data_IF_967863796169
#
_entry.id   IF_967863796169
#
_cell.length_a   1.000
_cell.length_b   1.000
_cell.length_c   1.000
_cell.angle_alpha   90.00
_cell.angle_beta   90.00
_cell.angle_gamma   90.00
#
_symmetry.space_group_name_H-M   'P 1'
#
loop_
_entity.id
_entity.type
_entity.pdbx_description
1 polymer ?
#
# COMPACT_ATOMS: atom_id res chain seq x y z
N UNK A 1 -9.63 -16.73 7.74
CA UNK A 1 -9.16 -16.47 6.21
C UNK A 1 -7.35 -17.30 5.95
N UNK A 2 -7.47 -18.04 4.87
CA UNK A 2 -6.26 -18.30 4.65
C UNK A 2 -5.44 -16.92 4.08
N UNK A 3 -4.03 -17.14 3.72
CA UNK A 3 -3.08 -16.51 2.95
C UNK A 3 -3.51 -15.99 1.66
N UNK A 4 -3.64 -17.35 0.49
CA UNK A 4 -4.14 -17.20 -0.45
C UNK A 4 -5.47 -16.39 -0.60
N UNK A 5 -6.44 -16.32 0.06
CA UNK A 5 -7.56 -15.62 0.09
C UNK A 5 -7.68 -14.57 0.48
N UNK A 6 -6.34 -13.88 1.66
CA UNK A 6 -5.91 -12.43 1.97
C UNK A 6 -5.36 -11.87 0.35
N UNK A 7 -5.08 -12.24 -0.10
CA UNK A 7 -4.08 -12.15 -1.77
C UNK A 7 -5.28 -11.54 -2.45
N UNK A 8 -6.06 -12.65 -2.57
CA UNK A 8 -7.26 -12.77 -3.64
C UNK A 8 -8.66 -11.27 -3.24
N UNK A 9 -8.28 -10.97 -1.67
CA UNK A 9 -9.36 -9.87 -1.63
C UNK A 9 -8.43 -8.38 -1.80
N UNK A 10 -7.02 -8.87 -1.41
CA UNK A 10 -6.35 -7.69 -1.54
C UNK A 10 -5.95 -6.90 -3.54
N UNK A 11 -6.01 -7.73 -4.26
CA UNK A 11 -5.99 -7.92 -5.51
C UNK A 11 -4.38 -8.17 -5.88
N UNK A 12 -3.77 -9.26 -4.91
CA UNK A 12 -2.48 -9.52 -4.93
C UNK A 12 -2.28 -10.82 -5.63
N UNK A 13 -0.68 -11.05 -6.28
CA UNK A 13 -0.44 -11.79 -6.58
C UNK A 13 0.25 -12.60 -5.79
N UNK A 14 -0.14 -13.98 -5.02
CA UNK A 14 -0.25 -15.05 -4.23
C UNK A 14 1.38 -15.43 -4.74
N UNK A 15 1.44 -16.38 -6.14
CA UNK A 15 2.31 -17.06 -6.05
C UNK A 15 3.68 -16.13 -6.56
N UNK A 16 3.31 -14.80 -7.02
CA UNK A 16 4.78 -13.99 -6.93
C UNK A 16 5.05 -14.11 -5.44
N UNK A 17 4.35 -13.85 -5.02
CA UNK A 17 5.17 -13.03 -3.39
C UNK A 17 5.49 -14.25 -2.92
N UNK A 18 5.19 -15.77 -2.66
CA UNK A 18 5.62 -16.94 -2.83
C UNK A 18 6.90 -16.93 -2.96
N UNK A 19 7.16 -16.94 -4.59
CA UNK A 19 8.49 -16.95 -5.11
C UNK A 19 9.55 -16.11 -4.54
N UNK A 20 9.52 -14.41 -4.43
CA UNK A 20 10.20 -14.30 -3.83
C UNK A 20 10.05 -13.98 -2.29
N UNK A 21 9.39 -14.20 -0.91
CA UNK A 21 9.67 -14.67 0.07
C UNK A 21 9.80 -16.23 0.45
N UNK A 22 9.10 -16.96 -0.49
CA UNK A 22 10.06 -18.78 -0.21
C UNK A 22 8.79 -18.93 0.83
N UNK A 23 8.11 -18.13 2.05
CA UNK A 23 7.65 -18.93 3.25
C UNK A 23 6.67 -18.00 3.84
N UNK A 24 5.30 -18.46 3.65
CA UNK A 24 4.13 -17.94 4.01
C UNK A 24 4.32 -17.12 5.37
N UNK A 25 5.41 -17.88 6.51
CA UNK A 25 5.29 -17.17 7.97
C UNK A 25 6.23 -15.91 7.61
N UNK A 26 7.05 -16.12 7.06
CA UNK A 26 7.96 -14.37 6.38
C UNK A 26 6.70 -13.36 5.95
N UNK A 27 5.86 -13.77 5.11
CA UNK A 27 4.61 -12.94 4.10
C UNK A 27 3.51 -12.47 5.49
N UNK A 28 3.43 -13.77 6.80
CA UNK A 28 2.63 -13.21 7.69
C UNK A 28 3.13 -12.06 8.31
N UNK A 29 4.51 -12.16 8.59
CA UNK A 29 4.88 -11.52 9.57
C UNK A 29 4.98 -10.15 8.99
N UNK A 30 5.41 -9.56 7.85
CA UNK A 30 5.62 -8.62 7.39
C UNK A 30 4.43 -7.80 6.36
N UNK A 31 2.72 -8.52 6.55
CA UNK A 31 1.83 -8.24 6.20
C UNK A 31 1.17 -7.62 7.71
N UNK A 32 1.81 -8.45 8.93
CA UNK A 32 1.12 -7.80 10.29
C UNK A 32 2.33 -6.91 10.60
N UNK A 33 3.70 -6.47 10.20
CA UNK A 33 4.18 -5.30 10.70
C UNK A 33 3.83 -3.91 9.82
N UNK A 34 3.58 -4.33 8.34
CA UNK A 34 2.53 -3.41 7.54
C UNK A 34 1.33 -2.47 8.44
N UNK A 35 0.90 -3.25 9.19
CA UNK A 35 -0.39 -2.61 10.13
C UNK A 35 -0.20 -1.63 11.05
N UNK A 36 1.72 -1.34 11.41
CA UNK A 36 2.33 0.01 12.18
C UNK A 36 2.52 0.91 11.51
N UNK A 37 2.28 0.56 9.57
CA UNK A 37 2.53 1.69 9.26
C UNK A 37 2.12 3.36 9.12
N UNK A 38 2.72 4.05 9.10
CA UNK A 38 1.89 5.60 8.86
C UNK A 38 1.74 6.02 8.01
N UNK A 39 2.18 5.95 6.50
CA UNK A 39 3.45 6.11 5.24
C UNK A 39 2.01 7.35 4.90
N UNK A 40 0.80 6.83 4.66
CA UNK A 40 -0.50 7.73 4.16
C UNK A 40 -0.67 8.79 4.89
N UNK A 41 -0.40 8.51 6.30
CA UNK A 41 -0.90 9.72 7.16
C UNK A 41 0.09 10.90 6.84
N UNK A 42 1.42 10.70 6.83
CA UNK A 42 2.85 11.64 6.40
C UNK A 42 2.95 11.43 5.13
N UNK A 43 2.03 11.29 3.97
CA UNK A 43 1.74 11.06 2.65
C UNK A 43 0.70 12.69 2.66
N UNK A 44 -0.55 12.15 3.77
CA UNK A 44 -1.25 13.44 3.73
C UNK A 44 -0.44 15.22 4.34
N UNK A 45 0.09 14.73 5.37
CA UNK A 45 0.27 15.71 5.80
C UNK A 45 1.74 16.62 5.02
N UNK A 46 2.57 15.81 4.64
CA UNK A 46 3.23 16.34 3.16
C UNK A 46 2.91 17.01 1.94
N UNK A 47 1.85 16.76 1.69
CA UNK A 47 0.68 17.19 0.46
C UNK A 47 -0.21 18.61 1.06
N UNK A 48 -0.53 18.41 2.11
CA UNK A 48 -1.35 19.82 3.24
C UNK A 48 -0.40 20.65 3.05
N UNK A 49 1.07 20.23 3.53
CA UNK A 49 2.06 21.48 3.72
C UNK A 49 2.77 21.96 2.47
N UNK A 50 2.18 21.32 1.04
CA UNK A 50 2.64 21.78 -0.22
C UNK A 50 3.91 21.42 -0.49
N UNK A 51 4.85 20.29 0.20
CA UNK A 51 6.12 19.68 -0.06
C UNK A 51 5.87 18.57 -0.59
N UNK A 52 6.19 18.86 -1.58
CA UNK A 52 5.56 17.96 -3.44
C UNK A 52 6.51 17.21 -3.97
N UNK A 53 7.85 17.24 -2.92
CA UNK A 53 8.87 16.61 -2.88
C UNK A 53 9.24 15.43 -1.70
N UNK A 54 9.05 16.22 -0.68
CA UNK A 54 8.52 15.20 0.84
C UNK A 54 7.79 14.26 0.39
N UNK A 55 6.61 14.08 -0.42
CA UNK A 55 4.76 13.84 -0.59
C UNK A 55 5.50 12.75 -1.88
N UNK A 56 6.20 13.21 -2.48
CA UNK A 56 7.00 11.97 -3.88
C UNK A 56 7.38 11.15 -3.01
N UNK A 57 8.73 11.20 -2.13
CA UNK A 57 9.57 9.91 -1.30
C UNK A 57 8.65 9.46 -0.65
N UNK A 58 7.60 9.72 -0.07
CA UNK A 58 6.88 8.73 0.76
C UNK A 58 5.77 7.75 -0.30
N UNK A 59 5.53 8.52 -0.90
CA UNK A 59 4.74 7.60 -2.26
C UNK A 59 5.65 6.99 -2.80
N UNK A 60 6.70 7.30 -3.28
CA UNK A 60 7.77 6.44 -3.84
C UNK A 60 8.01 5.06 -3.13
N UNK A 61 8.38 5.37 -1.52
CA UNK A 61 8.53 4.08 -0.10
C UNK A 61 7.72 3.52 -0.24
N UNK A 62 6.10 3.95 0.04
CA UNK A 62 4.75 2.77 -0.30
C UNK A 62 4.55 2.18 -0.97
N UNK A 63 5.15 2.94 -2.77
CA UNK A 63 4.79 1.88 -3.94
C UNK A 63 6.27 0.77 -4.06
N UNK A 64 7.04 0.80 -3.11
CA UNK A 64 7.90 -0.14 -3.00
C UNK A 64 7.60 -1.03 -2.29
N UNK A 65 7.46 -0.53 -0.60
CA UNK A 65 6.50 -1.80 -0.06
C UNK A 65 4.95 -2.89 -0.69
N UNK A 66 4.36 -1.86 -1.02
CA UNK A 66 3.26 -2.49 -1.13
C UNK A 66 3.43 -3.30 -2.94
N UNK A 67 4.63 -2.94 -3.27
CA UNK A 67 4.93 -3.62 -4.55
C UNK A 67 5.69 -5.19 -3.91
N UNK A 68 6.62 -4.96 -2.97
CA UNK A 68 7.20 -6.34 -2.36
C UNK A 68 6.35 -7.03 -1.52
N UNK A 69 5.27 -6.85 -1.35
CA UNK A 69 4.58 -7.38 -0.40
C UNK A 69 3.50 -7.66 -0.87
N UNK A 70 3.37 -7.46 -2.69
CA UNK A 70 2.04 -8.06 -3.41
C UNK A 70 0.40 -7.27 -3.47
N UNK A 71 0.27 -5.68 -2.45
CA UNK A 71 -0.85 -5.58 -2.05
C UNK A 71 -1.21 -4.80 -3.14
N UNK A 72 -1.53 -6.28 -4.37
CA UNK A 72 -1.69 -4.97 -5.51
C UNK A 72 -2.90 -3.90 -5.73
N UNK A 73 -3.70 -4.06 -5.38
CA UNK A 73 -5.15 -2.64 -5.33
C UNK A 73 -4.23 -1.48 -4.72
N UNK A 74 -3.61 -1.64 -3.72
CA UNK A 74 -2.85 -0.28 -3.17
C UNK A 74 -1.76 0.00 -4.08
N UNK A 75 -1.10 -0.74 -3.90
CA UNK A 75 0.26 -0.55 -5.22
C UNK A 75 -0.15 -0.42 -6.44
N UNK A 76 -1.28 -0.46 -7.32
CA UNK A 76 -1.39 0.31 -8.50
C UNK A 76 -2.23 1.64 -8.05
N UNK A 77 -2.47 2.08 -6.69
CA UNK A 77 -3.19 3.50 -6.80
C UNK A 77 -1.87 4.30 -6.16
N UNK A 78 -0.63 3.83 -5.58
CA UNK A 78 0.24 4.15 -5.18
C UNK A 78 1.25 4.42 -6.33
N UNK A 79 1.17 3.47 -7.58
CA UNK A 79 2.14 3.95 -8.49
C UNK A 79 1.56 5.38 -9.69
N UNK A 80 0.32 5.41 -9.20
CA UNK A 80 -0.48 6.30 -10.25
C UNK A 80 -0.05 7.81 -9.42
N UNK A 81 -0.61 7.46 -8.59
CA UNK A 81 -0.04 9.29 -7.15
C UNK A 81 1.60 9.36 -7.17
N UNK A 82 2.38 8.65 -7.53
CA UNK A 82 3.89 8.28 -7.66
C UNK A 82 4.14 9.10 -8.39
N UNK A 83 3.52 8.90 -10.26
CA UNK A 83 4.21 9.02 -11.46
C UNK A 83 3.34 10.60 -11.50
N UNK A 84 2.28 11.01 -11.21
CA UNK A 84 1.52 12.19 -10.90
C UNK A 84 2.54 13.19 -10.51
N UNK A 85 3.55 12.69 -9.06
CA UNK A 85 3.85 13.39 -8.44
C UNK A 85 5.42 13.66 -9.02
N UNK A 86 6.17 12.45 -9.54
CA UNK A 86 7.08 12.98 -10.14
C UNK A 86 6.90 14.12 -11.79
N UNK A 87 6.02 13.75 -12.53
CA UNK A 87 5.23 14.25 -13.58
C UNK A 87 4.98 16.10 -13.02
N UNK A 88 4.94 16.47 -11.63
CA UNK A 88 4.72 17.68 -11.00
C UNK A 88 2.91 17.99 -11.45
N UNK A 89 2.27 16.84 -11.83
CA UNK A 89 0.78 17.38 -11.53
C UNK A 89 0.36 17.53 -10.70
N UNK A 90 0.08 18.36 -10.01
CA UNK A 90 -0.10 19.12 -8.91
C UNK A 90 -2.29 19.64 -9.14
N UNK A 91 -3.12 19.63 -8.07
CA UNK A 91 -4.09 20.00 -7.89
C UNK A 91 -5.28 18.96 -7.93
N UNK A 92 -6.49 19.00 -8.16
CA UNK A 92 -7.54 18.27 -7.87
C UNK A 92 -7.49 16.80 -8.32
N UNK A 93 -6.90 16.32 -9.34
CA UNK A 93 -6.66 15.37 -10.25
C UNK A 93 -5.99 14.32 -9.21
N UNK A 94 -4.71 15.26 -8.81
CA UNK A 94 -3.72 14.66 -7.75
C UNK A 94 -4.25 14.29 -6.25
N UNK A 95 -5.46 14.84 -6.15
CA UNK A 95 -5.96 15.17 -4.68
C UNK A 95 -7.22 13.88 -4.52
N UNK A 96 -7.74 13.75 -5.74
CA UNK A 96 -8.56 12.58 -6.02
C UNK A 96 -7.43 11.12 -5.89
N UNK A 97 -6.48 11.51 -6.57
CA UNK A 97 -5.80 10.21 -6.75
C UNK A 97 -5.21 9.99 -5.15
N UNK A 98 -4.58 10.99 -4.25
CA UNK A 98 -4.28 11.06 -2.99
C UNK A 98 -5.93 10.05 -2.17
N UNK A 99 -6.78 10.60 -2.30
CA UNK A 99 -8.13 10.08 -1.68
C UNK A 99 -8.04 8.43 -2.06
N UNK A 100 -8.20 8.24 -3.37
CA UNK A 100 -7.92 6.92 -3.54
C UNK A 100 -7.27 6.18 -2.74
N UNK A 101 -5.74 6.69 -3.28
CA UNK A 101 -5.03 6.09 -2.14
C UNK A 101 -5.17 5.74 -0.52
N UNK A 102 -5.37 6.74 0.05
CA UNK A 102 -6.13 6.57 1.45
C UNK A 102 -7.37 5.69 1.32
N UNK A 103 -8.23 5.66 0.38
CA UNK A 103 -9.37 4.33 0.82
C UNK A 103 -8.46 3.18 0.26
N UNK A 104 -8.01 3.19 -0.57
CA UNK A 104 -7.13 1.36 -1.01
C UNK A 104 -6.25 0.92 0.00
N UNK A 105 -5.74 1.96 0.92
CA UNK A 105 -4.62 1.88 1.96
C UNK A 105 -6.01 1.23 3.27
N UNK A 106 -6.86 2.34 3.32
CA UNK A 106 -8.08 1.63 4.64
C UNK A 106 -8.51 0.26 4.80
N UNK A 107 -8.58 -0.44 3.09
CA UNK A 107 -9.04 -1.85 3.11
C UNK A 107 -8.14 -2.44 2.69
N UNK A 108 -6.73 -2.66 2.52
CA UNK A 108 -6.15 -3.32 2.95
C UNK A 108 -5.76 -3.44 4.32
N UNK A 109 -5.59 -2.52 4.70
CA UNK A 109 -5.33 -2.65 6.77
C UNK A 109 -6.70 -3.27 6.79
N UNK A 110 -7.59 -3.23 6.20
CA UNK A 110 -9.23 -4.34 7.08
C UNK A 110 -9.22 -5.80 6.53
N UNK A 111 -8.46 -5.76 5.48
CA UNK A 111 -8.19 -7.57 5.18
C UNK A 111 -6.98 -7.75 5.73
N UNK A 112 -6.32 -7.09 6.04
CA UNK A 112 -4.81 -7.41 6.94
C UNK A 112 -5.08 -8.06 8.28
N UNK A 113 -6.27 -7.00 8.80
CA UNK A 113 -6.57 -7.40 10.20
C UNK A 113 -7.52 -8.90 10.21
N UNK A 114 -8.45 -8.47 9.20
CA UNK A 114 -9.29 -9.92 8.94
C UNK A 114 -8.36 -11.30 8.95
N UNK A 115 -7.59 -11.21 8.01
CA UNK A 115 -6.55 -12.06 8.00
C UNK A 115 -5.74 -12.68 9.27
N UNK A 116 -5.34 -11.58 10.00
CA UNK A 116 -4.77 -11.95 11.29
C UNK A 116 -5.73 -12.32 12.51
N UNK A 117 -6.51 -11.91 12.76
CA UNK A 117 -7.49 -12.21 13.43
C UNK A 117 -8.72 -13.59 13.01
N UNK A 118 -8.44 -14.52 12.06
CA UNK A 118 -8.20 -15.78 11.43
C UNK A 118 -6.98 -16.74 11.57
N UNK A 119 -6.07 -15.87 11.92
CA UNK A 119 -4.91 -16.71 12.43
C UNK A 119 -5.12 -17.28 13.94
N UNK A 120 -4.40 -18.91 14.20
CA UNK A 120 -5.07 -19.32 15.43
C UNK A 120 -3.72 -18.63 16.95
#
# INVERSE_FOLDING_TARGET
>A
MDLEQCYKELEGDYAEVMRRLRKEELVHRFLIKFLESDEVQRIDEALQERDYEKAFDLVHTLKGETMTLGLGRLSKSSIILCEQLRYKIYGEEMLQQFRKVRMDYQKTIDIIRKYRDSQP
#
